data_IF_702277486042
#
_entry.id   IF_702277486042
#
_cell.length_a   1.000
_cell.length_b   1.000
_cell.length_c   1.000
_cell.angle_alpha   90.00
_cell.angle_beta   90.00
_cell.angle_gamma   90.00
#
_symmetry.space_group_name_H-M   'P 1'
#
loop_
_entity.id
_entity.type
_entity.pdbx_description
1 polymer ?
#
# COMPACT_ATOMS: atom_id res chain seq x y z
N UNK A 1 7.57 -29.04 -0.57
CA UNK A 1 7.88 -27.23 -0.51
C UNK A 1 7.44 -26.62 0.68
N UNK A 2 8.05 -26.11 1.67
CA UNK A 2 7.49 -25.08 2.67
C UNK A 2 6.41 -24.23 2.35
N UNK A 3 5.63 -23.87 2.36
CA UNK A 3 4.87 -22.37 2.08
C UNK A 3 5.32 -21.80 3.23
N UNK A 4 6.32 -20.18 2.09
CA UNK A 4 6.62 -19.01 3.41
C UNK A 4 5.13 -18.94 4.19
N UNK A 5 5.15 -18.17 5.22
CA UNK A 5 4.36 -17.43 5.74
C UNK A 5 4.09 -16.34 5.24
N UNK A 6 5.25 -15.18 5.39
CA UNK A 6 4.62 -13.53 4.77
C UNK A 6 5.61 -13.68 3.45
N UNK A 7 5.44 -12.83 2.88
CA UNK A 7 6.16 -12.09 2.12
C UNK A 7 5.80 -10.72 1.49
N UNK A 8 7.45 -10.13 2.09
CA UNK A 8 7.69 -8.52 1.57
C UNK A 8 8.08 -8.20 0.58
N UNK A 9 7.14 -7.73 -0.20
CA UNK A 9 6.91 -6.71 -1.37
C UNK A 9 7.85 -5.19 -1.40
N UNK A 10 8.87 -4.71 -2.00
CA UNK A 10 9.50 -3.94 -2.35
C UNK A 10 10.39 -3.46 -3.11
N UNK A 11 10.17 -2.40 -3.52
CA UNK A 11 10.08 -2.02 -5.01
C UNK A 11 11.47 -1.06 -4.74
N UNK A 12 12.59 -1.25 -5.28
CA UNK A 12 13.73 -0.47 -4.49
C UNK A 12 14.38 0.87 -5.49
N UNK A 13 15.16 1.70 -5.15
CA UNK A 13 15.56 2.72 -5.63
C UNK A 13 16.78 2.88 -5.45
N UNK A 14 17.36 3.74 -6.78
CA UNK A 14 18.95 4.37 -6.09
C UNK A 14 19.08 5.29 -4.91
N UNK A 15 20.26 4.76 -3.94
CA UNK A 15 20.31 5.77 -3.31
C UNK A 15 19.92 4.71 -1.63
N UNK A 16 19.24 3.84 -1.78
CA UNK A 16 19.13 3.16 -0.25
C UNK A 16 20.11 2.06 0.19
N UNK A 17 20.78 2.60 1.30
CA UNK A 17 21.72 2.14 1.65
C UNK A 17 22.01 1.12 2.59
N UNK A 18 22.55 0.15 2.93
CA UNK A 18 22.92 -1.12 3.45
C UNK A 18 22.48 -1.13 4.65
N UNK A 19 22.17 0.41 5.58
CA UNK A 19 21.96 -0.06 7.07
C UNK A 19 20.06 0.20 6.96
N UNK A 20 19.46 0.37 5.87
CA UNK A 20 17.67 0.24 5.46
C UNK A 20 17.79 -1.19 5.64
N UNK A 21 18.84 -1.62 4.81
CA UNK A 21 18.31 -3.75 4.49
C UNK A 21 19.09 -3.89 5.71
N UNK A 22 19.99 -3.66 7.08
CA UNK A 22 20.12 -4.13 7.84
C UNK A 22 19.35 -4.18 8.97
N UNK A 23 18.41 -3.29 9.29
CA UNK A 23 17.28 -3.13 9.70
C UNK A 23 15.63 -3.80 9.96
N UNK A 24 16.16 -4.06 8.15
CA UNK A 24 14.55 -4.84 7.38
C UNK A 24 14.65 -6.58 8.02
N UNK A 25 16.09 -6.76 7.68
CA UNK A 25 17.04 -7.88 8.26
C UNK A 25 16.51 -8.32 9.42
N UNK A 26 16.50 -7.79 10.67
CA UNK A 26 16.20 -7.90 11.89
C UNK A 26 14.96 -8.24 12.14
N UNK A 27 13.80 -8.78 11.34
CA UNK A 27 12.74 -9.23 11.07
C UNK A 27 12.87 -10.65 11.27
N UNK A 28 11.69 -10.90 12.22
CA UNK A 28 11.95 -12.73 12.45
C UNK A 28 11.06 -13.26 12.27
N UNK A 29 10.96 -14.90 11.77
CA UNK A 29 10.22 -15.60 11.70
C UNK A 29 9.86 -16.49 10.26
N UNK A 30 8.85 -17.31 9.74
CA UNK A 30 8.97 -17.37 8.39
C UNK A 30 8.32 -16.72 7.38
N UNK A 31 9.60 -15.88 6.82
CA UNK A 31 9.47 -14.92 5.87
C UNK A 31 10.44 -14.80 4.63
N UNK A 32 9.82 -14.24 3.65
CA UNK A 32 10.85 -13.85 2.59
C UNK A 32 10.69 -12.58 2.34
N UNK A 33 11.79 -12.13 1.52
CA UNK A 33 11.98 -10.13 1.06
C UNK A 33 12.21 -10.20 -0.15
N UNK A 34 11.24 -9.86 -1.00
CA UNK A 34 11.68 -9.68 -2.34
C UNK A 34 11.87 -7.97 -2.93
N UNK A 35 12.97 -8.09 -3.18
CA UNK A 35 13.31 -6.79 -3.02
C UNK A 35 13.40 -6.43 -4.98
N UNK A 36 12.69 -5.64 -5.44
CA UNK A 36 12.50 -5.39 -6.89
C UNK A 36 13.55 -4.17 -7.11
N UNK A 37 14.62 -4.38 -8.15
CA UNK A 37 15.79 -3.58 -8.81
C UNK A 37 15.07 -3.01 -9.72
N UNK A 38 15.07 -1.42 -10.10
CA UNK A 38 14.87 -0.76 -11.34
C UNK A 38 15.84 -1.28 -12.43
N UNK A 39 16.21 -0.98 -13.65
CA UNK A 39 16.90 -1.74 -14.48
C UNK A 39 18.24 -0.74 -14.46
N UNK A 40 19.50 -1.38 -14.13
CA UNK A 40 20.72 -0.39 -13.78
C UNK A 40 21.02 -0.08 -12.67
N UNK A 41 20.27 -0.56 -11.92
CA UNK A 41 20.70 -0.55 -10.26
C UNK A 41 21.26 -2.05 -9.99
N UNK A 42 22.11 -1.91 -9.79
CA UNK A 42 22.98 -3.26 -9.20
C UNK A 42 22.22 -4.29 -7.82
N UNK A 43 21.87 -5.33 -7.31
CA UNK A 43 21.63 -6.23 -6.23
C UNK A 43 22.76 -5.29 -5.20
N UNK A 44 21.86 -5.49 -3.80
CA UNK A 44 22.65 -5.74 -3.00
C UNK A 44 23.67 -6.45 -2.47
N UNK A 45 25.00 -6.50 -2.48
CA UNK A 45 25.76 -7.29 -2.10
C UNK A 45 25.38 -8.22 -1.13
N UNK A 46 24.49 -7.65 0.14
CA UNK A 46 23.56 -8.51 1.25
C UNK A 46 23.56 -10.04 1.02
N UNK A 47 23.94 -11.20 1.44
CA UNK A 47 23.48 -12.52 1.21
C UNK A 47 22.41 -12.96 2.33
N UNK A 48 21.52 -12.65 2.23
CA UNK A 48 20.02 -13.64 3.50
C UNK A 48 19.24 -14.45 2.65
N UNK A 49 19.40 -15.81 2.94
CA UNK A 49 18.25 -17.05 2.66
C UNK A 49 17.22 -16.39 2.44
N UNK A 50 16.03 -15.94 3.27
CA UNK A 50 15.14 -15.36 3.36
C UNK A 50 14.99 -14.08 2.20
N UNK A 51 16.12 -13.64 1.35
CA UNK A 51 15.99 -12.09 0.73
C UNK A 51 16.17 -12.80 -0.94
N UNK A 52 15.12 -12.51 -1.63
CA UNK A 52 14.83 -12.63 -3.40
C UNK A 52 15.18 -11.27 -4.18
N UNK A 53 16.40 -11.05 -4.83
CA UNK A 53 16.67 -9.68 -5.65
C UNK A 53 16.23 -10.01 -7.05
N UNK A 54 15.21 -9.42 -7.38
CA UNK A 54 15.02 -9.47 -9.25
C UNK A 54 14.92 -7.93 -9.69
N UNK A 55 16.06 -7.99 -10.82
CA UNK A 55 16.22 -7.08 -11.55
C UNK A 55 14.79 -7.10 -12.73
N UNK A 56 14.43 -5.82 -12.82
CA UNK A 56 12.83 -5.93 -13.80
C UNK A 56 13.78 -5.04 -14.82
N UNK A 57 13.25 -5.67 -15.77
CA UNK A 57 13.59 -5.32 -17.54
C UNK A 57 13.05 -3.73 -17.97
N UNK A 58 12.38 -3.28 -17.13
CA UNK A 58 11.74 -1.87 -17.84
C UNK A 58 11.62 -1.32 -16.44
N UNK A 59 12.14 0.41 -16.35
CA UNK A 59 11.53 1.29 -14.95
C UNK A 59 10.18 1.28 -14.87
N UNK A 60 9.48 1.61 -13.74
CA UNK A 60 8.50 2.22 -12.98
C UNK A 60 7.89 1.02 -11.93
N UNK A 61 7.52 1.67 -11.07
CA UNK A 61 7.20 1.45 -9.42
C UNK A 61 6.43 0.61 -9.59
N UNK A 62 5.12 0.59 -10.54
CA UNK A 62 4.12 -0.51 -10.45
C UNK A 62 4.68 -2.27 -11.49
N UNK A 63 5.69 -1.64 -11.97
CA UNK A 63 6.22 -2.95 -12.58
C UNK A 63 6.79 -3.90 -11.41
N UNK A 64 8.06 -2.71 -10.72
CA UNK A 64 8.97 -3.38 -9.93
C UNK A 64 7.79 -4.13 -9.14
N UNK A 65 6.48 -3.54 -8.42
CA UNK A 65 5.70 -4.03 -7.37
C UNK A 65 5.20 -5.15 -7.82
N UNK A 66 4.27 -5.04 -9.59
CA UNK A 66 4.03 -6.25 -9.69
C UNK A 66 4.44 -7.91 -10.20
N UNK A 67 5.74 -7.07 -10.29
CA UNK A 67 7.27 -8.27 -10.76
C UNK A 67 7.05 -9.09 -9.23
N UNK A 68 7.34 -8.20 -7.93
CA UNK A 68 7.61 -8.89 -6.93
C UNK A 68 5.83 -9.65 -6.54
N UNK A 69 5.10 -9.05 -6.14
CA UNK A 69 3.69 -9.73 -6.03
C UNK A 69 3.39 -10.87 -6.71
N UNK A 70 3.83 -11.01 -8.22
CA UNK A 70 3.94 -12.11 -8.86
C UNK A 70 4.94 -13.32 -8.59
N UNK A 71 5.81 -13.14 -8.14
CA UNK A 71 7.24 -14.20 -7.37
C UNK A 71 7.06 -14.17 -6.13
N UNK A 72 6.32 -13.32 -4.93
CA UNK A 72 5.38 -13.82 -3.92
C UNK A 72 4.94 -15.46 -3.80
N UNK A 73 5.66 -16.37 -2.29
CA UNK A 73 5.10 -17.46 -1.89
C UNK A 73 4.58 -17.36 -1.17
N UNK A 74 4.70 -16.63 -0.14
CA UNK A 74 3.80 -16.47 0.86
C UNK A 74 2.24 -16.56 1.01
N UNK A 75 2.00 -17.32 2.08
CA UNK A 75 0.25 -17.68 2.79
C UNK A 75 -0.32 -15.85 2.47
N UNK A 76 0.49 -15.05 3.11
CA UNK A 76 0.20 -13.57 3.12
C UNK A 76 1.24 -12.57 2.81
N UNK A 77 1.15 -11.46 2.42
CA UNK A 77 1.65 -10.48 1.24
C UNK A 77 1.68 -9.26 1.76
N UNK A 78 3.00 -8.55 1.87
CA UNK A 78 2.72 -7.03 2.35
C UNK A 78 4.00 -5.86 1.36
N UNK A 79 3.47 -4.86 1.35
CA UNK A 79 4.08 -4.36 0.29
C UNK A 79 4.54 -2.72 1.15
N UNK A 80 5.89 -2.86 0.97
CA UNK A 80 6.76 -1.70 1.84
C UNK A 80 7.51 -0.82 0.96
N UNK A 81 7.61 0.16 1.43
CA UNK A 81 8.67 1.39 0.27
C UNK A 81 10.20 0.64 1.08
N UNK A 82 11.40 1.54 0.23
CA UNK A 82 12.47 1.08 1.14
C UNK A 82 13.18 2.49 2.09
N UNK A 83 12.08 2.82 2.17
CA UNK A 83 11.87 3.94 3.22
C UNK A 83 11.10 4.13 4.06
N UNK A 84 10.65 2.55 4.48
CA UNK A 84 10.06 2.36 5.18
C UNK A 84 10.46 0.49 6.16
N UNK A 85 10.11 0.85 7.67
CA UNK A 85 11.11 -0.32 8.74
C UNK A 85 9.31 -0.95 8.98
N UNK A 86 9.84 -2.34 9.43
CA UNK A 86 8.98 -2.96 10.20
C UNK A 86 9.55 -3.66 11.71
N UNK A 87 8.15 -3.50 12.26
CA UNK A 87 8.67 -4.23 13.65
C UNK A 87 9.41 -6.07 13.34
N UNK A 88 10.20 -6.18 14.43
CA UNK A 88 11.15 -7.22 14.50
C UNK A 88 10.42 -8.65 14.79
N UNK A 89 8.88 -8.68 15.12
CA UNK A 89 8.15 -9.12 15.35
C UNK A 89 6.76 -8.94 14.69
N UNK A 90 6.73 -8.54 13.48
CA UNK A 90 5.64 -8.60 12.69
C UNK A 90 4.86 -9.78 12.10
N UNK A 91 5.69 -10.88 11.72
CA UNK A 91 4.69 -12.43 11.88
C UNK A 91 4.01 -12.74 12.63
N UNK A 92 4.93 -12.83 13.82
CA UNK A 92 4.20 -13.45 15.28
C UNK A 92 2.97 -12.48 15.29
N UNK A 93 2.33 -11.28 15.41
CA UNK A 93 1.67 -10.43 15.01
C UNK A 93 0.66 -10.84 14.10
N UNK A 94 1.05 -10.76 12.47
CA UNK A 94 0.36 -11.51 11.48
C UNK A 94 -0.43 -12.85 11.78
N UNK A 95 0.13 -13.65 12.43
CA UNK A 95 0.22 -15.01 12.48
C UNK A 95 -0.91 -14.72 14.01
N UNK A 96 -1.01 -14.36 14.93
CA UNK A 96 -2.39 -13.85 15.75
C UNK A 96 -3.21 -13.35 15.82
N UNK A 97 -3.16 -12.69 14.22
CA UNK A 97 -4.10 -11.75 14.09
C UNK A 97 -5.21 -13.13 13.17
N UNK A 98 -4.14 -13.65 11.97
CA UNK A 98 -5.58 -14.37 11.25
C UNK A 98 -5.96 -15.48 11.71
N UNK A 99 -5.13 -16.32 12.92
CA UNK A 99 -5.62 -17.22 13.92
C UNK A 99 -6.68 -17.13 14.54
N UNK A 100 -7.24 -15.33 14.87
CA UNK A 100 -7.83 -14.94 15.46
C UNK A 100 -9.39 -14.96 14.91
N UNK A 101 -9.13 -14.76 13.25
CA UNK A 101 -9.92 -14.02 12.43
C UNK A 101 -9.09 -14.68 10.99
N UNK A 102 -9.72 -15.91 10.79
CA UNK A 102 -9.54 -16.76 9.40
C UNK A 102 -10.21 -16.26 8.63
N UNK A 103 -11.31 -15.93 8.63
CA UNK A 103 -12.25 -14.84 7.41
C UNK A 103 -11.67 -13.85 6.56
N UNK A 104 -10.78 -12.89 7.68
CA UNK A 104 -10.26 -12.02 6.99
C UNK A 104 -9.84 -11.83 6.18
N UNK A 105 -9.53 -10.47 4.75
CA UNK A 105 -8.78 -10.53 4.12
C UNK A 105 -7.22 -9.62 4.09
N UNK A 106 -7.51 -8.84 4.49
CA UNK A 106 -6.24 -8.01 5.55
C UNK A 106 -6.44 -7.45 6.83
N UNK A 107 -5.29 -7.37 7.22
CA UNK A 107 -4.48 -7.10 8.61
C UNK A 107 -4.21 -5.32 8.06
N UNK A 108 -4.56 -3.95 9.02
CA UNK A 108 -3.87 -2.72 8.48
C UNK A 108 -2.79 -2.96 9.35
N UNK A 109 -1.65 -2.22 8.95
CA UNK A 109 -0.59 -1.99 10.11
C UNK A 109 -0.97 -0.36 10.64
N UNK A 110 -0.58 -0.23 12.06
CA UNK A 110 -0.61 1.10 12.31
C UNK A 110 1.23 1.55 12.06
N UNK A 111 1.00 2.79 11.72
CA UNK A 111 2.04 3.52 11.28
C UNK A 111 2.71 4.80 12.07
N UNK A 112 4.05 4.58 12.35
CA UNK A 112 4.56 6.05 12.65
C UNK A 112 5.89 7.13 11.88
N UNK A 113 5.11 7.83 11.57
CA UNK A 113 6.32 8.71 10.58
C UNK A 113 7.12 9.78 11.29
N UNK A 114 8.43 9.95 10.79
CA UNK A 114 9.22 11.11 10.97
C UNK A 114 10.38 11.30 10.53
N UNK A 115 10.45 12.61 10.36
CA UNK A 115 11.38 13.83 9.36
C UNK A 115 12.62 12.57 9.15
N UNK A 116 13.27 12.64 7.97
CA UNK A 116 14.42 12.18 7.54
C UNK A 116 15.53 12.41 8.34
N UNK A 117 16.46 11.68 8.34
CA UNK A 117 17.45 12.27 9.26
C UNK A 117 17.45 11.75 11.09
N UNK A 118 16.45 11.82 11.46
CA UNK A 118 16.16 11.53 12.82
C UNK A 118 16.13 9.72 12.94
N UNK A 119 17.64 9.62 12.84
CA UNK A 119 18.11 8.65 13.49
C UNK A 119 17.78 7.76 14.84
N UNK A 120 17.70 8.58 15.56
CA UNK A 120 17.67 8.44 17.00
C UNK A 120 16.08 7.37 17.41
N UNK A 121 14.75 8.30 16.53
CA UNK A 121 13.85 7.40 16.99
C UNK A 121 13.62 6.33 15.70
N UNK A 122 14.26 6.17 14.89
CA UNK A 122 14.43 4.89 13.93
C UNK A 122 15.19 4.05 15.22
N UNK A 123 15.98 4.30 15.49
CA UNK A 123 16.64 3.44 16.45
C UNK A 123 16.49 3.18 17.79
N UNK A 124 15.31 3.81 18.19
CA UNK A 124 14.51 4.18 19.41
C UNK A 124 13.98 2.25 19.58
N UNK A 125 14.32 2.51 21.27
CA UNK A 125 12.61 0.41 21.01
C UNK A 125 11.64 0.43 20.60
N UNK A 126 11.59 -0.90 20.04
CA UNK A 126 9.82 -0.87 19.09
C UNK A 126 9.28 -1.16 20.47
N UNK A 127 8.06 -0.39 20.60
CA UNK A 127 6.89 -0.54 21.46
C UNK A 127 6.18 -2.15 21.24
N UNK A 128 6.19 -3.07 22.41
CA UNK A 128 5.97 -4.21 22.74
C UNK A 128 4.46 -4.09 21.84
N UNK A 129 4.25 -5.22 20.59
CA UNK A 129 3.21 -5.68 19.60
C UNK A 129 2.08 -5.94 20.43
N UNK A 130 1.00 -5.71 20.12
CA UNK A 130 -0.41 -5.82 20.50
C UNK A 130 -1.06 -7.18 20.93
N UNK A 131 -0.93 -7.97 22.02
CA UNK A 131 -1.67 -9.26 22.35
C UNK A 131 -3.18 -8.79 21.27
N UNK A 132 -2.85 -9.50 20.10
CA UNK A 132 -4.36 -9.23 19.23
C UNK A 132 -5.20 -10.33 19.67
N UNK A 133 -5.22 -11.30 20.47
CA UNK A 133 -6.51 -11.99 21.50
C UNK A 133 -7.41 -11.69 22.44
N UNK A 134 -6.51 -10.15 23.00
CA UNK A 134 -7.22 -9.57 23.99
C UNK A 134 -7.72 -8.60 23.35
N UNK A 135 -7.92 -7.45 22.26
CA UNK A 135 -7.70 -6.32 21.56
C UNK A 135 -9.46 -6.44 21.61
N UNK A 136 -10.55 -5.79 22.39
CA UNK A 136 -11.65 -5.80 21.61
C UNK A 136 -12.13 -5.19 20.24
N UNK A 137 -13.15 -5.53 19.76
CA UNK A 137 -13.19 -4.94 18.72
C UNK A 137 -14.41 -4.03 18.31
N UNK A 138 -14.56 -2.91 17.24
CA UNK A 138 -14.76 -1.56 17.67
C UNK A 138 -14.89 -1.52 16.73
N UNK A 139 -16.42 -1.05 15.77
CA UNK A 139 -17.19 -0.91 14.49
C UNK A 139 -16.65 0.52 14.82
N UNK A 140 -16.11 0.89 13.36
CA UNK A 140 -16.13 2.36 12.57
C UNK A 140 -17.37 3.64 12.89
N UNK A 141 -17.77 2.63 13.10
CA UNK A 141 -19.53 3.61 12.46
C UNK A 141 -19.63 4.45 14.00
N UNK A 142 -19.01 3.99 14.84
CA UNK A 142 -19.70 4.24 16.17
C UNK A 142 -18.55 5.45 16.16
N UNK A 143 -18.65 6.88 15.74
CA UNK A 143 -18.06 7.79 15.41
C UNK A 143 -17.11 8.53 16.81
N UNK A 144 -15.71 8.06 17.45
CA UNK A 144 -15.15 8.41 18.40
C UNK A 144 -13.62 7.93 17.60
N UNK A 145 -13.77 8.70 17.03
CA UNK A 145 -12.05 8.95 16.24
C UNK A 145 -10.90 9.29 17.56
N UNK A 146 -10.93 9.84 18.93
CA UNK A 146 -10.06 9.59 19.73
C UNK A 146 -10.18 8.51 20.75
N UNK A 147 -11.51 7.78 20.38
CA UNK A 147 -11.41 6.46 21.61
C UNK A 147 -9.82 5.44 20.72
N UNK A 148 -9.82 5.25 19.43
CA UNK A 148 -9.11 4.70 18.64
C UNK A 148 -7.59 5.19 19.02
N UNK A 149 -7.36 6.26 19.00
CA UNK A 149 -5.32 6.74 19.10
C UNK A 149 -5.61 6.47 20.66
N UNK A 150 -6.38 6.39 21.98
CA UNK A 150 -6.17 6.73 23.13
C UNK A 150 -6.14 4.92 23.74
N UNK A 151 -7.05 3.73 22.70
CA UNK A 151 -7.46 3.29 23.79
C UNK A 151 -7.11 1.96 22.54
N UNK A 152 -6.61 0.47 23.35
CA UNK A 152 -6.49 -0.98 22.11
C UNK A 152 -7.73 -1.69 21.63
N UNK A 153 -7.91 -1.19 20.54
CA UNK A 153 -9.43 -1.57 19.80
C UNK A 153 -8.84 -1.97 18.72
N UNK A 154 -9.34 -2.96 17.95
CA UNK A 154 -9.39 -3.36 16.61
C UNK A 154 -10.42 -2.92 15.70
N UNK A 155 -10.26 -1.78 14.81
CA UNK A 155 -11.22 -1.36 14.14
C UNK A 155 -11.54 -1.85 12.92
N UNK A 156 -12.67 -2.53 13.11
CA UNK A 156 -13.51 -2.87 11.79
C UNK A 156 -13.16 -2.23 10.47
N UNK A 157 -12.82 -2.94 9.44
CA UNK A 157 -12.62 -2.41 7.97
C UNK A 157 -13.30 -3.04 7.23
N UNK A 158 -15.05 -2.39 6.76
CA UNK A 158 -15.61 -3.24 5.74
C UNK A 158 -15.33 -2.90 4.81
N UNK A 159 -15.88 -3.57 4.04
CA UNK A 159 -15.38 -3.83 2.11
C UNK A 159 -15.87 -2.10 1.42
N UNK A 160 -15.43 -1.98 0.43
CA UNK A 160 -16.19 -0.45 -0.06
C UNK A 160 -17.64 -0.57 -0.44
N UNK A 161 -18.46 0.15 -0.54
CA UNK A 161 -19.64 -0.17 -0.97
C UNK A 161 -19.59 0.20 -2.03
N UNK A 162 -19.14 -0.65 -2.96
CA UNK A 162 -18.91 -0.64 -4.65
C UNK A 162 -20.38 -0.48 -5.11
N UNK A 163 -21.41 -1.43 -4.53
CA UNK A 163 -23.03 -1.40 -4.98
C UNK A 163 -23.91 0.18 -5.14
N UNK A 164 -23.01 1.15 -4.28
CA UNK A 164 -23.54 2.35 -4.56
C UNK A 164 -24.08 3.03 -5.45
N UNK A 165 -25.08 3.47 -5.77
CA UNK A 165 -25.43 4.08 -7.06
C UNK A 165 -24.62 5.06 -8.34
N UNK A 166 -24.40 4.97 -9.75
CA UNK A 166 -23.96 5.95 -9.86
C UNK A 166 -24.48 7.44 -9.67
N UNK A 167 -23.51 8.08 -9.90
CA UNK A 167 -23.67 9.61 -9.33
C UNK A 167 -23.39 10.49 -10.05
N UNK A 168 -24.03 10.85 -10.97
CA UNK A 168 -23.58 12.21 -12.47
C UNK A 168 -23.17 13.04 -11.55
N UNK A 169 -23.29 13.55 -10.46
CA UNK A 169 -23.25 14.37 -9.77
C UNK A 169 -21.38 14.72 -9.51
N UNK A 170 -21.17 13.72 -9.20
CA UNK A 170 -19.27 13.42 -9.26
C UNK A 170 -18.25 14.09 -10.11
N UNK A 171 -19.50 14.53 -11.53
CA UNK A 171 -18.46 15.15 -12.53
C UNK A 171 -18.98 16.72 -12.16
N UNK A 172 -19.54 17.14 -11.67
CA UNK A 172 -19.82 18.93 -10.87
C UNK A 172 -19.44 18.91 -9.71
N UNK A 173 -19.51 18.05 -8.71
CA UNK A 173 -19.05 18.42 -7.27
C UNK A 173 -18.09 17.33 -6.77
N UNK A 174 -17.70 17.10 -5.42
CA UNK A 174 -16.56 16.79 -4.78
C UNK A 174 -17.22 15.45 -4.46
N UNK A 175 -16.84 13.89 -5.25
CA UNK A 175 -17.39 13.03 -4.69
C UNK A 175 -17.21 12.53 -3.30
N UNK A 176 -18.26 11.85 -2.50
CA UNK A 176 -18.57 11.87 -1.24
C UNK A 176 -18.52 10.23 -0.74
N UNK A 177 -18.89 9.41 -1.79
CA UNK A 177 -19.39 8.08 -1.64
C UNK A 177 -17.85 7.73 -0.74
N UNK A 178 -16.44 7.76 -0.97
CA UNK A 178 -15.33 7.95 -0.31
C UNK A 178 -14.67 7.96 0.98
N UNK A 179 -15.70 8.80 1.67
CA UNK A 179 -15.99 9.50 3.19
C UNK A 179 -16.64 7.69 3.83
N UNK A 180 -16.08 7.41 4.87
CA UNK A 180 -16.90 6.09 4.81
C UNK A 180 -15.88 4.78 5.68
N UNK A 181 -15.87 4.12 7.08
CA UNK A 181 -15.05 3.91 7.63
C UNK A 181 -14.19 2.39 6.20
N UNK A 182 -14.25 2.10 5.46
CA UNK A 182 -13.97 1.29 4.21
C UNK A 182 -12.92 2.28 3.82
N UNK A 183 -11.49 0.57 2.85
CA UNK A 183 -10.58 1.61 2.88
C UNK A 183 -9.93 1.25 1.20
N UNK A 184 -9.93 2.16 0.49
CA UNK A 184 -9.59 1.94 -1.26
C UNK A 184 -7.96 1.84 -1.43
N UNK A 185 -7.16 1.30 -0.76
CA UNK A 185 -5.61 1.26 -0.94
C UNK A 185 -5.47 0.17 -0.80
N UNK A 186 -3.99 -0.39 -1.39
CA UNK A 186 -3.75 -1.42 -0.73
C UNK A 186 -1.99 -1.80 -0.02
N UNK A 187 -1.74 -0.62 -0.22
CA UNK A 187 -0.47 -0.50 0.79
C UNK A 187 -0.95 -0.21 2.17
N UNK A 188 0.42 -0.76 3.47
CA UNK A 188 0.11 -0.52 4.59
C UNK A 188 -0.63 -1.70 5.27
N UNK A 189 -0.78 -2.75 4.63
CA UNK A 189 -1.73 -3.83 4.64
C UNK A 189 -1.32 -5.22 4.69
N UNK A 190 -1.20 -6.19 5.39
CA UNK A 190 -0.79 -7.99 5.32
C UNK A 190 -2.34 -8.25 4.67
N UNK A 191 -1.69 -8.90 3.28
CA UNK A 191 -3.24 -9.30 2.70
C UNK A 191 -3.32 -10.86 2.43
N UNK A 192 -4.53 -11.46 2.31
CA UNK A 192 -4.00 -12.98 1.89
C UNK A 192 -3.63 -13.29 0.30
N UNK A 193 -2.72 -13.90 0.47
CA UNK A 193 -1.78 -13.90 -1.10
C UNK A 193 -3.03 -14.64 -2.18
N UNK A 194 -4.15 -15.65 -1.91
CA UNK A 194 -4.80 -16.34 -2.78
C UNK A 194 -5.99 -15.47 -3.15
N UNK A 195 -6.11 -14.17 -2.59
CA UNK A 195 -6.79 -12.87 -3.17
C UNK A 195 -5.79 -11.84 -4.05
N UNK A 196 -4.71 -11.56 -3.73
CA UNK A 196 -3.57 -11.00 -4.78
C UNK A 196 -3.33 -11.56 -5.87
N UNK A 197 -3.08 -12.70 -5.56
CA UNK A 197 -2.46 -13.36 -7.15
C UNK A 197 -2.98 -13.63 -8.28
N UNK A 198 -4.86 -13.46 -8.20
CA UNK A 198 -5.72 -13.63 -9.11
C UNK A 198 -5.77 -12.11 -9.67
N UNK A 199 -5.87 -11.24 -8.93
CA UNK A 199 -5.80 -9.83 -9.01
C UNK A 199 -4.55 -9.21 -9.42
N UNK A 200 -3.68 -9.85 -9.13
CA UNK A 200 -2.43 -9.04 -9.65
C UNK A 200 -2.33 -9.23 -11.44
N UNK A 201 -2.51 -10.82 -11.75
CA UNK A 201 -2.02 -11.35 -12.86
C UNK A 201 -3.83 -10.93 -13.76
N UNK A 202 -4.84 -10.51 -13.51
CA UNK A 202 -5.14 -9.63 -14.52
C UNK A 202 -5.56 -8.68 -14.78
N UNK A 203 -4.88 -7.87 -13.40
CA UNK A 203 -4.57 -6.61 -13.66
C UNK A 203 -3.08 -6.25 -14.70
N UNK A 204 -2.00 -7.09 -14.75
CA UNK A 204 -1.20 -7.18 -15.51
C UNK A 204 -1.25 -7.61 -17.01
N UNK A 205 -2.41 -8.58 -17.35
CA UNK A 205 -2.61 -8.98 -18.27
C UNK A 205 -3.64 -7.95 -19.29
N UNK A 206 -4.56 -6.96 -18.60
CA UNK A 206 -5.13 -5.74 -19.02
C UNK A 206 -4.55 -4.99 -19.34
N UNK A 207 -2.95 -4.44 -18.71
CA UNK A 207 -1.63 -3.25 -18.52
C UNK A 207 -0.91 -3.95 -19.67
N UNK A 208 -1.03 -5.31 -19.91
CA UNK A 208 0.08 -4.92 -21.30
C UNK A 208 -0.66 -4.79 -22.60
N UNK A 209 -2.03 -4.66 -22.57
CA UNK A 209 -2.63 -3.85 -23.67
C UNK A 209 -2.55 -2.33 -23.94
N UNK A 210 -2.44 -1.99 -22.67
CA UNK A 210 -2.71 -0.05 -22.22
C UNK A 210 -1.04 0.29 -23.06
N UNK A 211 -0.14 0.20 -23.62
CA UNK A 211 1.50 0.72 -23.77
C UNK A 211 2.30 1.43 -22.53
N UNK A 212 2.59 1.77 -22.69
CA UNK A 212 3.92 2.36 -21.59
C UNK A 212 3.36 2.64 -20.64
N UNK A 213 3.39 1.15 -19.74
CA UNK A 213 3.07 0.80 -18.19
C UNK A 213 4.47 1.65 -17.46
N UNK A 214 5.71 1.86 -17.96
CA UNK A 214 6.62 2.27 -17.71
C UNK A 214 6.24 3.96 -16.54
N UNK A 215 5.21 4.60 -16.99
CA UNK A 215 4.74 5.59 -16.94
C UNK A 215 3.75 5.73 -15.54
N UNK A 216 3.24 4.76 -15.54
CA UNK A 216 2.07 4.59 -14.33
C UNK A 216 2.09 5.00 -12.79
N UNK A 217 2.29 5.98 -12.21
CA UNK A 217 2.58 6.37 -10.69
C UNK A 217 2.17 5.15 -10.02
N UNK A 218 2.88 4.72 -8.87
CA UNK A 218 2.91 3.85 -8.13
C UNK A 218 1.23 3.79 -7.19
N UNK A 219 0.87 5.13 -6.98
CA UNK A 219 -0.05 5.16 -5.89
C UNK A 219 -1.49 4.85 -7.07
N UNK A 220 -1.81 4.61 -7.99
CA UNK A 220 -2.55 4.47 -9.51
C UNK A 220 -2.74 2.70 -9.00
N UNK A 221 -1.55 1.91 -9.28
CA UNK A 221 -1.41 0.96 -8.78
C UNK A 221 -2.53 0.46 -7.30
N UNK A 222 -1.86 1.19 -6.04
CA UNK A 222 -1.92 0.85 -4.89
C UNK A 222 -3.59 1.28 -4.47
N UNK A 223 -4.46 2.31 -5.11
CA UNK A 223 -5.78 2.35 -5.49
C UNK A 223 -6.11 1.05 -6.22
N UNK A 224 -5.90 1.16 -7.52
CA UNK A 224 -6.86 0.01 -8.36
C UNK A 224 -6.55 -1.28 -7.89
N UNK A 225 -5.35 -1.54 -7.18
CA UNK A 225 -5.30 -3.35 -6.69
C UNK A 225 -5.94 -3.21 -5.28
N UNK A 226 -5.85 -2.22 -4.84
CA UNK A 226 -6.99 -2.80 -2.91
C UNK A 226 -8.24 -2.70 -3.69
N UNK A 227 -8.73 -1.95 -4.47
CA UNK A 227 -10.56 -2.02 -5.08
C UNK A 227 -10.79 -3.10 -5.78
N UNK A 228 -9.83 -3.91 -6.94
CA UNK A 228 -9.62 -5.05 -8.01
C UNK A 228 -10.02 -5.84 -7.37
N UNK A 229 -9.40 -5.68 -5.87
CA UNK A 229 -9.64 -7.45 -4.80
C UNK A 229 -10.99 -7.18 -4.36
N UNK A 230 -11.41 -6.06 -4.39
CA UNK A 230 -12.63 -5.66 -3.20
C UNK A 230 -13.69 -6.20 -4.42
N UNK A 231 -13.51 -5.98 -5.23
CA UNK A 231 -14.36 -5.98 -6.80
C UNK A 231 -14.57 -7.31 -7.29
N UNK A 232 -13.58 -7.65 -7.05
CA UNK A 232 -13.08 -9.14 -7.85
C UNK A 232 -14.17 -10.31 -6.53
N UNK A 233 -14.21 -10.11 -5.54
CA UNK A 233 -14.87 -11.27 -4.15
C UNK A 233 -15.83 -10.09 -3.54
N UNK A 234 -16.07 -9.48 -3.95
CA UNK A 234 -17.33 -8.18 -3.29
C UNK A 234 -18.67 -9.31 -2.80
N UNK A 235 -18.76 -8.98 -1.54
CA UNK A 235 -19.69 -9.42 -0.44
C UNK A 235 -20.51 -8.15 0.15
N UNK A 236 -21.61 -7.92 -0.01
CA UNK A 236 -22.33 -6.86 0.77
C UNK A 236 -22.07 -6.39 2.50
N UNK A 237 -21.98 -5.67 2.82
CA UNK A 237 -21.76 -5.48 4.28
C UNK A 237 -20.96 -6.15 5.16
N UNK A 238 -19.90 -7.13 4.02
CA UNK A 238 -18.75 -7.71 4.76
C UNK A 238 -17.99 -6.56 5.42
N UNK A 239 -17.05 -7.61 6.89
CA UNK A 239 -15.84 -7.04 6.91
C UNK A 239 -14.78 -7.30 6.62
N UNK A 240 -14.12 -6.82 5.69
CA UNK A 240 -12.67 -7.49 4.96
C UNK A 240 -11.68 -7.79 6.03
N UNK A 241 -11.31 -7.05 7.02
CA UNK A 241 -10.55 -6.85 8.20
C UNK A 241 -10.66 -6.56 9.82
N UNK A 242 -8.89 -5.84 9.75
CA UNK A 242 -9.32 -4.81 11.40
C UNK A 242 -7.60 -3.87 10.82
N UNK A 243 -7.88 -2.72 11.45
CA UNK A 243 -6.84 -1.77 12.01
C UNK A 243 -6.20 -2.00 13.44
N UNK A 244 -5.21 -1.97 13.02
CA UNK A 244 -4.41 -2.24 14.64
C UNK A 244 -4.15 -1.28 15.38
N UNK A 245 -4.23 -0.81 16.77
CA UNK A 245 -3.95 0.51 17.21
C UNK A 245 -3.26 1.28 16.80
N UNK A 246 -3.18 2.96 16.52
CA UNK A 246 -1.72 3.83 16.38
C UNK A 246 -1.34 4.05 17.48
N UNK A 247 -1.26 3.54 18.68
CA UNK A 247 0.20 3.19 19.99
C UNK A 247 0.59 2.12 19.99
N UNK A 248 0.48 1.17 18.95
CA UNK A 248 1.10 -0.27 18.84
C UNK A 248 2.09 -0.20 17.53
N UNK A 249 2.12 0.71 17.09
CA UNK A 249 3.69 0.97 16.03
C UNK A 249 4.03 0.11 15.33
N UNK A 250 3.70 -0.42 14.23
CA UNK A 250 4.17 -1.61 13.27
C UNK A 250 5.43 -1.75 12.33
N UNK A 251 5.03 -0.32 11.91
CA UNK A 251 5.32 0.54 10.75
C UNK A 251 6.05 1.49 11.34
N UNK A 252 7.71 2.35 10.84
CA UNK A 252 7.95 3.76 10.67
C UNK A 252 8.52 3.79 9.10
N UNK A 253 8.45 4.86 9.41
CA UNK A 253 8.26 5.63 7.48
C UNK A 253 9.41 6.86 7.84
N UNK A 254 10.49 7.07 7.36
CA UNK A 254 11.58 8.61 7.09
C UNK A 254 10.49 8.46 5.97
N UNK A 255 10.07 9.96 6.66
CA UNK A 255 9.32 11.30 5.18
C UNK A 255 10.41 12.08 4.62
N UNK A 256 10.32 11.87 3.14
CA UNK A 256 10.98 13.01 2.43
C UNK A 256 12.82 12.78 2.42
N UNK A 257 12.95 11.43 2.18
CA UNK A 257 14.32 11.67 1.95
C UNK A 257 14.70 12.22 0.62
N UNK A 258 15.58 12.99 1.08
CA UNK A 258 16.62 14.24 0.45
C UNK A 258 17.16 13.74 -1.04
N UNK A 259 17.65 12.66 -1.17
CA UNK A 259 18.28 11.75 -2.21
C UNK A 259 17.10 11.11 -3.20
N UNK A 260 16.14 11.18 -3.02
CA UNK A 260 14.94 11.25 -3.61
C UNK A 260 14.76 12.12 -4.94
N UNK A 261 15.15 11.48 -6.66
CA UNK A 261 14.79 12.05 -7.63
C UNK A 261 13.73 11.40 -7.80
N UNK A 262 12.68 12.44 -7.70
CA UNK A 262 10.85 11.91 -8.02
C UNK A 262 11.30 12.06 -9.80
N UNK A 263 10.81 10.67 -10.12
CA UNK A 263 10.63 10.85 -11.75
C UNK A 263 9.56 11.35 -12.09
N UNK A 264 10.13 12.11 -13.61
CA UNK A 264 8.54 12.98 -14.05
C UNK A 264 7.64 11.48 -13.97
N UNK A 265 6.39 12.00 -13.27
CA UNK A 265 5.21 11.34 -13.44
C UNK A 265 4.15 11.75 -14.70
N UNK A 266 3.71 10.58 -15.38
CA UNK A 266 2.49 10.79 -16.24
C UNK A 266 1.42 10.45 -15.13
N UNK A 267 0.19 11.43 -15.08
CA UNK A 267 -0.62 11.57 -14.51
C UNK A 267 -1.78 10.41 -15.55
N UNK A 268 -1.49 9.19 -15.19
CA UNK A 268 -2.48 8.14 -16.03
C UNK A 268 -3.49 7.48 -15.54
N UNK A 269 -5.18 7.60 -15.31
CA UNK A 269 -5.93 6.64 -14.63
C UNK A 269 -5.69 5.60 -14.48
N UNK A 270 -5.06 4.78 -14.40
CA UNK A 270 -4.78 3.30 -13.77
C UNK A 270 -6.57 2.48 -13.64
N UNK A 271 -7.43 3.24 -12.75
CA UNK A 271 -8.68 3.04 -12.35
C UNK A 271 -9.26 2.76 -13.18
N UNK A 272 -9.21 2.87 -14.60
CA UNK A 272 -10.13 2.56 -15.86
C UNK A 272 -10.31 1.09 -15.84
N UNK A 273 -9.06 0.54 -15.26
CA UNK A 273 -9.03 -1.04 -15.68
C UNK A 273 -10.02 -1.43 -15.17
N UNK A 274 -10.67 -0.81 -13.71
CA UNK A 274 -11.76 -1.57 -12.93
C UNK A 274 -13.09 -1.42 -13.44
N UNK A 275 -13.43 -0.24 -14.27
CA UNK A 275 -14.52 -0.03 -15.10
C UNK A 275 -14.52 -1.51 -16.29
N UNK A 276 -13.59 -1.82 -17.22
CA UNK A 276 -13.17 -2.59 -17.89
C UNK A 276 -13.89 -3.68 -17.39
N UNK A 277 -13.84 -4.57 -16.25
CA UNK A 277 -13.92 -5.74 -15.48
C UNK A 277 -14.83 -5.46 -14.73
N UNK A 278 -15.28 -4.34 -13.93
CA UNK A 278 -16.32 -4.73 -13.06
C UNK A 278 -17.34 -2.79 -13.78
N UNK A 279 -17.73 -3.50 -14.79
CA UNK A 279 -18.58 -1.86 -14.81
C UNK A 279 -20.34 -2.12 -14.49
N UNK A 280 -20.35 -2.83 -13.63
CA UNK A 280 -21.24 -2.79 -12.60
C UNK A 280 -21.97 -2.39 -11.88
N UNK A 281 -20.62 -1.82 -10.89
CA UNK A 281 -20.76 -0.70 -10.05
C UNK A 281 -20.63 0.67 -10.20
N UNK A 282 -21.82 1.19 -9.42
CA UNK A 282 -21.46 2.65 -9.54
C UNK A 282 -20.51 3.56 -8.98
N UNK A 283 -20.16 2.95 -7.57
CA UNK A 283 -19.03 3.50 -7.43
C UNK A 283 -17.81 3.64 -7.95
N UNK A 284 -17.39 2.70 -8.65
CA UNK A 284 -15.94 2.49 -9.65
C UNK A 284 -16.21 3.82 -10.82
N UNK A 285 -17.73 4.23 -11.28
CA UNK A 285 -17.87 4.82 -11.98
C UNK A 285 -17.74 6.51 -11.39
N UNK A 286 -18.31 6.73 -10.43
CA UNK A 286 -17.95 7.77 -9.21
C UNK A 286 -16.58 8.20 -9.27
N UNK A 287 -16.01 6.89 -8.81
CA UNK A 287 -13.90 7.46 -8.62
C UNK A 287 -14.09 7.97 -9.94
N UNK A 288 -13.67 7.31 -11.63
CA UNK A 288 -13.01 8.00 -12.47
C UNK A 288 -13.63 8.92 -12.85
N UNK A 289 -14.72 9.51 -12.79
CA UNK A 289 -15.53 10.84 -12.82
C UNK A 289 -14.91 11.88 -12.24
N UNK A 290 -14.99 11.62 -10.97
CA UNK A 290 -14.28 12.74 -9.81
C UNK A 290 -12.77 13.30 -10.18
N UNK A 291 -11.63 11.97 -10.39
CA UNK A 291 -10.78 11.73 -10.80
C UNK A 291 -10.86 12.62 -12.38
N UNK A 292 -11.36 12.15 -13.51
CA UNK A 292 -11.22 13.27 -14.70
C UNK A 292 -11.59 14.60 -14.44
N UNK A 293 -11.96 14.80 -13.54
CA UNK A 293 -12.53 16.54 -13.39
C UNK A 293 -11.26 17.06 -12.87
N UNK A 294 -10.59 16.21 -11.64
CA UNK A 294 -9.03 16.42 -11.03
C UNK A 294 -8.45 17.04 -12.04
N UNK A 295 -8.33 15.94 -13.16
CA UNK A 295 -6.93 16.28 -14.60
C UNK A 295 -6.70 17.77 -15.03
N UNK A 296 -7.56 18.27 -15.01
CA UNK A 296 -6.82 19.33 -16.27
C UNK A 296 -6.64 20.97 -14.46
N UNK A 297 -7.31 20.54 -13.45
CA UNK A 297 -6.71 21.47 -12.67
C UNK A 297 -5.07 20.66 -12.46
N UNK A 298 -4.77 19.53 -12.30
CA UNK A 298 -3.73 19.13 -11.81
C UNK A 298 -2.49 19.58 -13.10
N UNK A 299 -3.21 19.51 -14.32
CA UNK A 299 -2.36 19.90 -15.50
C UNK A 299 -1.68 21.77 -15.35
N UNK A 300 -2.72 22.47 -14.91
CA UNK A 300 -2.57 23.82 -14.69
C UNK A 300 -1.38 24.24 -13.78
N UNK A 301 -1.95 23.02 -12.72
CA UNK A 301 -0.51 23.63 -11.65
C UNK A 301 0.71 23.17 -11.71
N UNK A 302 0.68 21.66 -12.34
CA UNK A 302 2.15 21.16 -13.19
C UNK A 302 2.86 21.71 -14.28
N UNK A 303 1.97 22.92 -15.29
CA UNK A 303 2.14 24.10 -16.04
C UNK A 303 2.62 25.35 -15.29
N UNK A 304 2.31 25.72 -14.31
CA UNK A 304 1.92 26.42 -13.49
C UNK A 304 3.40 26.65 -12.51
N UNK A 305 4.31 25.53 -12.26
CA UNK A 305 5.28 25.12 -11.30
C UNK A 305 6.23 25.18 -12.65
N UNK A 306 6.35 25.16 -13.79
CA UNK A 306 7.18 24.95 -14.78
C UNK A 306 7.39 26.20 -15.06
N UNK A 307 6.88 26.95 -15.63
CA UNK A 307 6.49 28.71 -15.40
C UNK A 307 6.83 29.34 -14.61
N UNK A 308 6.62 29.24 -13.22
CA UNK A 308 6.88 30.12 -12.29
C UNK A 308 8.40 29.06 -11.13
N UNK A 309 9.57 29.77 -11.53
CA UNK A 309 10.25 29.03 -10.29
C UNK A 309 10.28 29.14 -9.37
N UNK A 310 9.98 28.01 -8.08
CA UNK A 310 9.74 28.67 -6.95
C UNK A 310 11.08 29.57 -6.05
N UNK A 311 10.61 30.42 -5.81
CA UNK A 311 11.51 30.96 -4.90
C UNK A 311 12.20 30.23 -3.26
N UNK A 312 13.52 30.07 -3.28
CA UNK A 312 14.14 29.59 -2.39
C UNK A 312 13.48 29.50 -1.33
N UNK A 313 12.87 28.34 -0.92
CA UNK A 313 12.68 28.81 0.94
C UNK A 313 13.73 29.19 2.05
N UNK A 314 14.04 30.62 2.03
CA UNK A 314 14.55 30.84 3.19
C UNK A 314 14.41 30.17 4.24
N UNK A 315 15.11 29.21 4.90
CA UNK A 315 14.98 28.39 5.79
C UNK A 315 15.88 29.56 7.04
N UNK A 316 14.14 29.92 8.20
CA UNK A 316 14.39 30.33 9.35
C UNK A 316 14.54 29.65 10.05
#
# INVERSE_FOLDING_TARGET
MSNTFLSIVIPMREGFGEYWLGELLKVKGDIEFILVHPPGVKPSPVNDPRMKQIVCALRGEIIQRSTGFLNARGTYILTINCDEYLHPEIVTLVKDYFDRFPNSWVLRLARCGFPYGEREKLESPWPTIPDVKSLAICSRRENNSNLFKENNYLLEVPIAPLDNPFNPSALIGKRRDHKGPHMENFDKKVWKNELVQPAVKEITASMSVTGPIKYIPFWCLDRLLGLYIQAKFFEQGKTIGHWLPEIAEQLRIEDNPPEYKRTKRFYFIAEVILLKNFPKYGYLWNLILAQATEVPGRAIDSLKRKLLPEKPSISK
#
